data_IF_021661834305
#
_entry.id   IF_021661834305
#
_cell.length_a   1.000
_cell.length_b   1.000
_cell.length_c   1.000
_cell.angle_alpha   90.00
_cell.angle_beta   90.00
_cell.angle_gamma   90.00
#
_symmetry.space_group_name_H-M   'P 1'
#
loop_
_entity.id
_entity.type
_entity.pdbx_description
1 polymer ?
#
# COMPACT_ATOMS: atom_id res chain seq x y z
N UNK A 1 -40.27 25.05 -19.96
CA UNK A 1 -40.08 25.25 -18.44
C UNK A 1 -39.49 24.09 -17.90
N UNK A 2 -39.80 22.96 -18.01
CA UNK A 2 -38.85 21.81 -17.72
C UNK A 2 -37.23 21.53 -18.15
N UNK A 3 -37.30 22.35 -19.05
CA UNK A 3 -35.99 22.57 -19.54
C UNK A 3 -34.81 23.31 -18.42
N UNK A 4 -35.34 24.22 -17.73
CA UNK A 4 -34.62 24.81 -16.63
C UNK A 4 -34.22 24.25 -15.55
N UNK A 5 -35.07 22.61 -15.27
CA UNK A 5 -34.71 22.18 -14.21
C UNK A 5 -33.70 21.04 -14.27
N UNK A 6 -33.62 21.29 -15.94
CA UNK A 6 -32.55 19.61 -16.44
C UNK A 6 -31.38 20.57 -17.36
N UNK A 7 -30.94 22.23 -17.00
CA UNK A 7 -30.13 22.53 -17.40
C UNK A 7 -28.34 21.73 -17.28
N UNK A 8 -27.82 21.65 -18.02
CA UNK A 8 -26.57 20.99 -18.23
C UNK A 8 -25.94 22.36 -17.42
N UNK A 9 -24.91 21.44 -16.48
CA UNK A 9 -24.12 22.16 -15.47
C UNK A 9 -22.95 23.37 -16.26
N UNK A 10 -22.76 24.09 -16.54
CA UNK A 10 -21.54 24.37 -16.48
C UNK A 10 -19.62 23.95 -16.57
N UNK A 11 -18.82 24.23 -17.32
CA UNK A 11 -17.99 23.49 -17.06
C UNK A 11 -17.10 24.07 -15.66
N UNK A 12 -17.60 24.92 -15.06
CA UNK A 12 -17.02 25.85 -13.31
C UNK A 12 -17.97 24.99 -12.16
N UNK A 13 -19.30 24.69 -13.01
CA UNK A 13 -19.89 23.82 -11.81
C UNK A 13 -19.71 22.77 -11.63
N UNK A 14 -19.36 21.96 -12.93
CA UNK A 14 -19.22 20.21 -12.95
C UNK A 14 -17.85 19.86 -12.24
N UNK A 15 -16.54 20.87 -12.19
CA UNK A 15 -15.40 21.20 -11.61
C UNK A 15 -15.46 21.32 -10.37
N UNK A 16 -16.39 22.15 -9.54
CA UNK A 16 -16.80 22.83 -8.18
C UNK A 16 -17.38 21.33 -7.78
N UNK A 17 -18.60 20.70 -8.19
CA UNK A 17 -19.40 19.58 -7.63
C UNK A 17 -18.48 18.45 -7.92
N UNK A 18 -17.07 18.29 -8.89
CA UNK A 18 -16.39 17.12 -8.67
C UNK A 18 -15.30 17.28 -7.28
N UNK A 19 -14.88 18.29 -7.30
CA UNK A 19 -14.34 19.03 -5.68
C UNK A 19 -15.56 18.54 -4.24
N UNK A 20 -16.17 19.11 -4.64
CA UNK A 20 -17.56 18.95 -3.37
C UNK A 20 -17.57 17.40 -3.35
N UNK A 21 -17.89 16.66 -4.28
CA UNK A 21 -18.14 15.41 -4.32
C UNK A 21 -16.54 14.77 -3.83
N UNK A 22 -15.18 14.79 -4.04
CA UNK A 22 -13.95 14.46 -3.90
C UNK A 22 -13.99 14.55 -2.18
N UNK A 23 -14.33 15.75 -1.56
CA UNK A 23 -14.47 16.19 0.07
C UNK A 23 -15.62 15.08 0.47
N UNK A 24 -16.86 14.60 0.20
CA UNK A 24 -17.79 13.97 0.32
C UNK A 24 -17.65 12.53 0.54
N UNK A 25 -17.16 12.08 -0.04
CA UNK A 25 -16.53 10.97 -0.66
C UNK A 25 -15.49 10.62 0.14
N UNK A 26 -16.14 9.79 1.25
CA UNK A 26 -14.64 9.45 2.61
C UNK A 26 -12.97 8.67 2.09
N UNK A 27 -12.40 9.23 1.41
CA UNK A 27 -11.39 9.28 1.49
C UNK A 27 -10.64 8.12 1.89
N UNK A 28 -10.28 7.09 1.87
CA UNK A 28 -9.36 5.73 2.61
C UNK A 28 -8.24 6.21 2.73
N UNK A 29 -7.22 5.88 4.28
CA UNK A 29 -6.27 5.61 4.20
C UNK A 29 -5.57 4.75 4.61
N UNK A 30 -4.63 3.93 4.34
CA UNK A 30 -4.05 2.78 5.08
C UNK A 30 -2.95 2.93 5.27
N UNK A 31 -2.11 2.59 6.95
CA UNK A 31 -1.25 2.73 7.17
C UNK A 31 -0.55 0.84 8.05
N UNK A 32 0.14 0.80 7.16
CA UNK A 32 1.11 -0.74 7.34
C UNK A 32 1.75 -0.49 8.54
N UNK A 33 1.91 -0.81 9.59
CA UNK A 33 3.12 -0.94 10.53
C UNK A 33 3.65 -2.53 10.55
N UNK A 34 4.85 -2.59 10.22
CA UNK A 34 5.94 -3.32 10.08
C UNK A 34 6.60 -4.15 10.88
N UNK A 35 6.59 -5.65 11.66
CA UNK A 35 7.30 -5.57 12.92
C UNK A 35 8.97 -5.41 12.72
N UNK A 36 9.98 -5.05 11.60
CA UNK A 36 10.98 -4.54 11.24
C UNK A 36 11.36 -3.89 9.98
N UNK A 37 12.05 -3.11 10.18
CA UNK A 37 12.39 -2.21 9.25
C UNK A 37 13.41 -2.70 7.64
N UNK A 38 13.83 -4.09 8.00
CA UNK A 38 14.45 -4.60 7.02
C UNK A 38 14.18 -5.86 6.78
N UNK A 39 14.03 -7.05 6.02
CA UNK A 39 14.45 -8.56 6.37
C UNK A 39 15.46 -9.22 4.89
N UNK A 40 15.48 -10.28 5.49
CA UNK A 40 15.85 -11.26 4.60
C UNK A 40 15.05 -11.94 3.76
N UNK A 41 16.14 -12.44 2.78
CA UNK A 41 14.81 -13.42 2.03
C UNK A 41 14.44 -14.53 2.44
N UNK A 42 13.54 -15.63 2.23
CA UNK A 42 12.79 -16.27 3.23
C UNK A 42 12.23 -16.31 4.56
N UNK A 43 12.56 -14.36 5.09
CA UNK A 43 11.57 -14.41 6.19
C UNK A 43 10.31 -14.50 5.74
N UNK A 44 9.41 -13.63 7.41
CA UNK A 44 8.20 -13.08 6.85
C UNK A 44 7.97 -11.70 7.49
N UNK A 45 7.37 -11.27 6.49
CA UNK A 45 6.89 -9.77 7.16
C UNK A 45 5.62 -9.77 7.18
N UNK A 46 5.55 -9.69 8.79
CA UNK A 46 4.93 -9.63 9.38
C UNK A 46 4.23 -7.69 10.13
N UNK A 47 2.73 -7.72 9.41
CA UNK A 47 2.09 -6.74 9.41
C UNK A 47 0.73 -6.18 9.91
N UNK A 48 0.84 -5.02 10.43
CA UNK A 48 -0.80 -4.99 10.94
C UNK A 48 -1.39 -3.29 9.97
N UNK A 49 -2.23 -3.83 9.25
CA UNK A 49 -2.68 -2.46 8.82
C UNK A 49 -4.01 -1.81 9.53
N UNK A 50 -3.73 -0.52 9.15
CA UNK A 50 -4.88 0.56 9.75
C UNK A 50 -5.72 1.02 8.67
N UNK A 51 -6.96 0.83 8.81
CA UNK A 51 -8.04 2.09 7.63
C UNK A 51 -8.13 3.07 8.21
N UNK A 52 -8.07 3.96 7.87
CA UNK A 52 -8.77 4.90 8.51
C UNK A 52 -9.52 6.20 7.66
N UNK A 53 -10.39 7.11 7.52
CA UNK A 53 -10.87 8.47 7.13
C UNK A 53 -9.97 9.15 6.88
N UNK A 54 -9.47 9.45 5.75
CA UNK A 54 -7.91 10.79 5.62
C UNK A 54 -8.56 12.08 6.04
N UNK A 55 -9.70 12.32 5.99
CA UNK A 55 -9.99 13.73 6.67
C UNK A 55 -10.60 13.26 8.14
N UNK A 56 -10.86 12.35 8.30
CA UNK A 56 -11.43 12.61 10.04
C UNK A 56 -10.74 11.62 10.93
N UNK A 57 -10.01 11.07 9.73
CA UNK A 57 -9.07 9.97 10.77
C UNK A 57 -9.73 8.83 11.47
N UNK A 58 -11.26 8.57 11.23
CA UNK A 58 -11.98 7.71 12.00
C UNK A 58 -11.83 6.22 11.67
N UNK A 59 -11.99 5.24 12.29
CA UNK A 59 -11.62 3.98 12.19
C UNK A 59 -12.46 2.87 11.41
N UNK A 60 -13.67 4.04 11.06
CA UNK A 60 -14.96 2.71 10.42
C UNK A 60 -15.10 3.34 9.25
N UNK A 61 -14.39 2.46 8.72
CA UNK A 61 -14.31 2.31 7.03
C UNK A 61 -15.21 1.38 6.35
N UNK A 62 -16.06 1.16 5.25
CA UNK A 62 -16.63 -0.02 5.05
C UNK A 62 -15.77 -1.32 4.51
N UNK A 63 -14.24 -1.08 3.89
CA UNK A 63 -13.48 -1.94 3.14
C UNK A 63 -13.13 -3.25 4.31
N UNK A 64 -13.49 -4.36 3.89
CA UNK A 64 -13.28 -5.74 4.41
C UNK A 64 -12.00 -6.06 4.09
N UNK A 65 -11.38 -5.39 3.33
CA UNK A 65 -10.08 -6.28 2.64
C UNK A 65 -9.34 -5.30 2.54
N UNK A 66 -7.71 -5.47 2.40
CA UNK A 66 -6.37 -4.79 2.21
C UNK A 66 -5.95 -5.80 1.60
N UNK A 67 -5.31 -5.03 0.04
CA UNK A 67 -4.16 -6.04 -0.37
C UNK A 67 -2.70 -5.43 -0.13
N UNK A 68 -1.48 -6.51 0.03
CA UNK A 68 -0.38 -6.00 0.49
C UNK A 68 0.70 -6.90 -0.30
N UNK A 69 1.44 -5.65 -0.93
CA UNK A 69 2.50 -6.77 -1.82
C UNK A 69 3.58 -6.20 -2.07
N UNK A 70 4.65 -6.75 -2.30
CA UNK A 70 5.80 -6.26 -2.57
C UNK A 70 6.52 -6.50 -3.73
N UNK A 71 6.78 -5.62 -4.35
CA UNK A 71 7.10 -4.78 -5.76
C UNK A 71 8.96 -4.75 -6.14
N UNK A 72 9.47 -5.25 -6.90
CA UNK A 72 10.60 -5.21 -7.23
C UNK A 72 11.16 -3.80 -8.25
N UNK A 73 12.42 -3.61 -8.56
CA UNK A 73 12.70 -2.01 -8.84
C UNK A 73 12.29 -2.03 -10.80
N UNK A 74 11.40 -3.53 -11.31
CA UNK A 74 11.17 -3.43 -12.29
C UNK A 74 9.46 -3.23 -12.30
N UNK A 75 9.23 -3.10 -11.00
CA UNK A 75 7.06 -3.18 -10.82
C UNK A 75 6.47 -4.52 -10.98
N UNK A 76 7.84 -5.30 -10.75
CA UNK A 76 6.94 -7.08 -10.65
C UNK A 76 6.95 -7.27 -9.31
N UNK A 77 5.05 -7.89 -8.86
CA UNK A 77 5.19 -8.34 -7.98
C UNK A 77 6.04 -9.61 -7.43
N UNK A 78 6.33 -9.40 -6.32
CA UNK A 78 7.20 -10.32 -5.77
C UNK A 78 6.12 -11.52 -5.20
N UNK A 79 5.34 -11.00 -4.31
CA UNK A 79 4.55 -11.62 -3.14
C UNK A 79 3.88 -10.51 -3.05
N UNK A 80 2.43 -11.29 -2.57
CA UNK A 80 0.89 -10.57 -2.87
C UNK A 80 0.22 -11.25 -1.18
N UNK A 81 -0.55 -10.48 -0.32
CA UNK A 81 -1.55 -10.83 0.13
C UNK A 81 -2.46 -10.51 0.24
N UNK A 82 -4.35 -10.83 0.91
CA UNK A 82 -4.96 -10.45 0.24
C UNK A 82 -5.21 -10.64 2.03
N UNK A 83 -6.02 -9.34 2.61
CA UNK A 83 -6.01 -9.63 4.35
C UNK A 83 -7.64 -9.24 4.51
N UNK A 84 -8.63 -10.06 5.19
CA UNK A 84 -9.61 -9.66 5.77
C UNK A 84 -9.36 -8.76 6.94
N UNK A 85 -10.35 -8.02 7.21
CA UNK A 85 -10.48 -7.00 8.42
C UNK A 85 -10.79 -7.77 9.51
N UNK A 86 -10.09 -8.24 10.46
CA UNK A 86 -10.74 -8.69 12.17
C UNK A 86 -10.70 -6.97 12.96
N UNK A 87 -10.93 -7.60 14.31
CA UNK A 87 -10.98 -6.78 15.00
C UNK A 87 -9.85 -5.97 15.42
N UNK A 88 -10.13 -4.52 15.36
CA UNK A 88 -8.74 -3.94 15.41
C UNK A 88 -8.24 -3.76 14.29
N UNK A 89 -8.34 -4.24 13.24
CA UNK A 89 -7.87 -3.55 12.07
C UNK A 89 -7.51 -4.88 11.17
N UNK A 90 -6.37 -4.91 10.07
CA UNK A 90 -5.98 -6.24 8.82
C UNK A 90 -4.36 -6.72 9.76
N UNK A 91 -4.41 -8.21 10.18
CA UNK A 91 -3.41 -8.64 10.73
C UNK A 91 -2.93 -9.47 9.08
N UNK A 92 -1.80 -9.37 8.95
CA UNK A 92 -1.05 -10.47 7.97
C UNK A 92 0.66 -10.92 7.80
N UNK A 93 0.73 -11.22 7.43
CA UNK A 93 2.28 -11.88 6.58
C UNK A 93 2.58 -11.94 5.70
N UNK A 94 3.63 -11.71 4.88
CA UNK A 94 4.32 -11.65 3.67
C UNK A 94 5.24 -12.83 3.63
N UNK A 95 5.44 -13.92 2.85
CA UNK A 95 6.26 -15.04 3.16
C UNK A 95 7.33 -14.55 1.90
N UNK A 96 8.42 -14.43 1.91
CA UNK A 96 9.45 -13.71 1.46
C UNK A 96 10.23 -15.14 0.66
N UNK A 97 10.19 -15.42 -0.73
CA UNK A 97 11.00 -16.03 -1.74
C UNK A 97 12.29 -16.18 -1.58
N UNK A 98 12.27 -17.26 -1.33
CA UNK A 98 14.37 -17.79 -0.62
C UNK A 98 15.33 -16.99 -1.92
N UNK A 99 14.80 -17.31 -2.61
CA UNK A 99 15.59 -16.90 -3.96
C UNK A 99 15.33 -15.38 -4.64
N UNK A 100 15.31 -14.23 -3.76
CA UNK A 100 14.81 -13.44 -3.91
C UNK A 100 15.99 -12.31 -4.13
N UNK A 101 16.57 -11.34 -5.18
CA UNK A 101 17.55 -10.64 -5.36
C UNK A 101 17.68 -9.36 -4.08
N UNK A 102 19.59 -9.21 -3.64
CA UNK A 102 19.14 -8.01 -2.43
C UNK A 102 19.13 -7.23 -3.40
N UNK A 103 18.40 -6.29 -2.36
CA UNK A 103 18.12 -4.80 -3.00
C UNK A 103 16.79 -3.66 -2.44
N UNK A 104 16.55 -3.00 -3.07
CA UNK A 104 15.58 -2.20 -2.54
C UNK A 104 14.08 -2.91 -2.85
N UNK A 105 13.22 -3.07 -1.99
CA UNK A 105 11.99 -3.15 -2.43
C UNK A 105 10.81 -2.12 -2.39
N UNK A 106 9.38 -2.34 -3.01
CA UNK A 106 8.60 -1.45 -2.38
C UNK A 106 7.06 -2.42 -1.62
N UNK A 107 7.24 -2.13 -0.61
CA UNK A 107 6.00 -2.69 -0.44
C UNK A 107 4.90 -1.74 -0.83
N UNK A 108 3.49 -2.29 -0.89
CA UNK A 108 2.64 -1.70 -0.85
C UNK A 108 1.18 -2.22 -0.52
N UNK A 109 0.36 -1.35 0.31
CA UNK A 109 -1.05 -1.41 0.63
C UNK A 109 -2.03 -0.89 0.34
N UNK A 110 -3.07 -1.54 -0.02
CA UNK A 110 -4.16 -0.28 -1.13
C UNK A 110 -5.45 -1.24 -0.34
N UNK A 111 -6.97 -0.38 -0.65
CA UNK A 111 -7.98 -1.20 -0.64
C UNK A 111 -8.20 -1.24 -2.42
N UNK A 112 -9.33 -1.97 -2.55
CA UNK A 112 -10.12 -1.46 -3.79
C UNK A 112 -10.71 -0.10 -3.94
N UNK A 113 -10.92 0.15 -2.98
CA UNK A 113 -11.15 2.01 -3.11
C UNK A 113 -10.37 2.67 -4.02
N UNK A 114 -9.34 2.54 -3.38
CA UNK A 114 -7.79 3.46 -3.99
C UNK A 114 -7.01 2.67 -4.64
N UNK A 115 -7.61 1.62 -5.06
CA UNK A 115 -7.02 0.78 -6.47
C UNK A 115 -7.78 1.11 -7.92
N UNK A 116 -9.00 1.74 -7.55
CA UNK A 116 -10.03 2.34 -8.93
C UNK A 116 -10.10 3.83 -8.20
N UNK A 117 -9.16 4.32 -7.55
CA UNK A 117 -9.24 5.38 -7.63
C UNK A 117 -7.64 6.23 -8.11
N UNK A 118 -6.55 6.18 -7.39
CA UNK A 118 -5.03 6.69 -8.27
C UNK A 118 -4.45 5.88 -6.76
N UNK A 119 -3.54 5.13 -7.47
CA UNK A 119 -1.94 4.40 -7.22
C UNK A 119 -1.46 5.78 -5.49
N UNK A 120 -1.48 6.79 -6.15
CA UNK A 120 -0.98 7.78 -5.02
C UNK A 120 -1.25 7.54 -3.37
N UNK A 121 -2.76 7.01 -3.53
CA UNK A 121 -3.51 6.31 -2.27
C UNK A 121 -3.07 5.55 -1.50
N UNK A 122 -1.78 4.66 -2.42
CA UNK A 122 -1.68 3.34 -1.74
C UNK A 122 -0.39 3.77 -0.43
N UNK A 123 -0.64 3.16 0.08
CA UNK A 123 0.80 3.09 0.96
C UNK A 123 2.01 2.20 0.20
N UNK A 124 2.87 3.05 0.70
CA UNK A 124 4.38 2.87 0.06
C UNK A 124 4.99 2.73 0.65
N UNK A 125 6.11 1.96 1.42
CA UNK A 125 7.28 2.00 1.65
C UNK A 125 8.22 1.17 0.95
N UNK A 126 9.56 1.66 1.60
CA UNK A 126 10.88 1.11 0.81
C UNK A 126 11.31 -0.05 1.83
N UNK A 127 11.13 -1.33 1.29
CA UNK A 127 12.19 -2.35 2.55
C UNK A 127 12.93 -3.24 2.00
N UNK A 128 14.52 -2.53 2.27
CA UNK A 128 15.52 -3.18 1.89
C UNK A 128 15.71 -5.08 2.64
N UNK A 129 16.02 -5.47 1.04
CA UNK A 129 15.96 -7.00 1.41
C UNK A 129 17.19 -7.33 1.27
N UNK A 130 17.63 -8.31 1.84
CA UNK A 130 19.16 -9.01 1.96
C UNK A 130 18.79 -10.33 1.39
N UNK A 131 19.69 -11.71 1.00
CA UNK A 131 19.73 -12.54 0.66
C UNK A 131 21.37 -12.93 1.47
N UNK A 132 20.88 -13.99 2.80
CA UNK A 132 21.90 -14.84 3.21
C UNK A 132 22.39 -15.55 2.67
N UNK A 133 22.00 -16.49 1.95
CA UNK A 133 22.22 -17.49 0.94
C UNK A 133 23.15 -16.78 -0.36
N UNK A 134 22.91 -15.40 -0.46
CA UNK A 134 24.14 -14.83 -1.60
C UNK A 134 25.16 -14.51 -0.68
N UNK A 135 26.68 -15.39 -1.48
CA UNK A 135 27.71 -15.72 -0.70
C UNK A 135 28.12 -14.81 0.87
N UNK A 136 28.66 -15.81 1.50
CA UNK A 136 29.31 -14.96 2.44
C UNK A 136 31.18 -14.14 1.62
N UNK A 137 31.55 -14.21 0.73
CA UNK A 137 32.26 -13.82 -0.07
C UNK A 137 32.15 -12.23 -0.16
N UNK A 138 31.17 -11.95 -0.44
CA UNK A 138 30.83 -10.92 -0.75
C UNK A 138 30.30 -9.56 0.40
N UNK A 139 29.86 -10.26 1.51
CA UNK A 139 29.80 -9.56 2.45
C UNK A 139 31.31 -9.37 2.89
N UNK A 140 32.07 -10.20 3.11
CA UNK A 140 33.49 -10.01 3.18
C UNK A 140 34.35 -8.80 2.74
N UNK A 141 33.91 -8.89 1.54
CA UNK A 141 34.42 -8.04 0.35
C UNK A 141 34.05 -6.36 0.94
N UNK A 142 32.56 -5.62 0.95
CA UNK A 142 32.74 -5.06 1.92
C UNK A 142 32.66 -5.19 2.80
N UNK A 143 33.35 -5.72 3.90
CA UNK A 143 33.94 -5.54 5.45
C UNK A 143 35.41 -4.94 4.94
N UNK A 144 35.67 -5.29 3.84
CA UNK A 144 37.44 -5.07 3.33
C UNK A 144 37.43 -3.20 2.82
N UNK A 145 36.40 -2.88 2.08
CA UNK A 145 36.19 -1.42 1.79
C UNK A 145 36.01 -0.28 3.10
N UNK A 146 35.98 -0.71 3.79
CA UNK A 146 35.42 0.46 5.00
C UNK A 146 36.85 0.32 5.88
#
# INVERSE_FOLDING_TARGET
>A
MSFRLFREKTTSEQIISFFLNLQTVQQEKLYLHLDKPYYAAGEQIWFKGYLVNSSTHAPDMPDNFIYVELVNQNNKIVCRQKVKKNEGGFWGNLLLPTDMIVGEYTLRGYTNWMRNANVNFFFQKNIPIANTLDRPDTLELKKKDI
#
